data_IF_449868727870
#
_entry.id   IF_449868727870
#
_cell.length_a   1.000
_cell.length_b   1.000
_cell.length_c   1.000
_cell.angle_alpha   90.00
_cell.angle_beta   90.00
_cell.angle_gamma   90.00
#
_symmetry.space_group_name_H-M   'P 1'
#
loop_
_entity.id
_entity.type
_entity.pdbx_description
1 polymer ?
#
# COMPACT_ATOMS: atom_id res chain seq x y z
N UNK A 1 20.74 8.75 5.32
CA UNK A 1 21.86 9.07 6.56
C UNK A 1 21.34 11.01 6.98
N UNK A 2 21.14 11.73 6.20
CA UNK A 2 21.24 13.04 7.00
C UNK A 2 19.89 13.33 7.41
N UNK A 3 19.13 13.00 6.63
CA UNK A 3 17.70 12.96 6.90
C UNK A 3 17.22 12.45 8.26
N UNK A 4 17.78 11.57 8.73
CA UNK A 4 17.51 9.97 9.86
C UNK A 4 18.16 10.79 11.08
N UNK A 5 19.18 11.70 10.78
CA UNK A 5 19.78 12.35 11.86
C UNK A 5 18.75 13.09 12.66
N UNK A 6 18.17 14.14 11.80
CA UNK A 6 18.02 15.45 11.84
C UNK A 6 16.09 15.66 12.33
N UNK A 7 15.44 14.28 11.40
CA UNK A 7 13.99 14.17 11.71
C UNK A 7 13.76 13.07 12.45
N UNK A 8 12.67 13.63 13.37
CA UNK A 8 11.88 12.71 13.72
C UNK A 8 11.27 10.96 13.51
N UNK A 9 10.79 11.62 12.47
CA UNK A 9 9.94 10.86 11.50
C UNK A 9 10.95 10.69 9.79
N UNK A 10 10.66 9.90 9.09
CA UNK A 10 11.04 9.94 7.37
C UNK A 10 9.42 8.76 6.86
N UNK A 11 9.11 9.45 5.90
CA UNK A 11 7.85 9.16 5.38
C UNK A 11 8.02 8.95 4.08
N UNK A 12 8.44 7.67 4.17
CA UNK A 12 8.59 7.20 2.34
C UNK A 12 7.34 6.92 1.38
N UNK A 13 7.49 7.67 0.33
CA UNK A 13 6.14 7.08 -0.83
C UNK A 13 6.36 6.43 -1.72
N UNK A 14 6.45 5.20 -0.95
CA UNK A 14 6.11 3.60 -1.46
C UNK A 14 4.98 3.67 -2.25
N UNK A 15 4.77 4.14 -3.26
CA UNK A 15 3.31 4.29 -3.92
C UNK A 15 3.82 4.68 -5.49
N UNK A 16 2.70 4.94 -6.11
CA UNK A 16 3.32 5.19 -7.66
C UNK A 16 3.86 4.64 -8.29
N UNK A 17 4.42 3.13 -8.05
CA UNK A 17 5.26 2.35 -8.93
C UNK A 17 4.75 2.00 -10.39
N UNK A 18 3.80 2.40 -10.71
CA UNK A 18 2.78 2.37 -11.56
C UNK A 18 1.92 3.77 -11.22
N UNK A 19 1.79 4.47 -12.00
CA UNK A 19 1.48 5.82 -12.55
C UNK A 19 0.14 6.41 -13.53
N UNK A 20 0.29 7.31 -13.04
CA UNK A 20 -1.03 8.19 -13.87
C UNK A 20 -0.59 7.98 -16.00
N UNK A 21 0.78 8.46 -15.78
CA UNK A 21 1.32 8.70 -17.38
C UNK A 21 2.48 7.56 -17.42
N UNK A 22 2.18 6.34 -16.31
CA UNK A 22 2.73 4.99 -16.69
C UNK A 22 1.84 4.05 -17.10
N UNK A 23 2.02 2.72 -17.59
CA UNK A 23 1.63 1.99 -18.43
C UNK A 23 0.40 0.42 -16.90
N UNK A 24 -0.15 0.48 -17.20
CA UNK A 24 -1.02 -0.76 -16.38
C UNK A 24 -0.63 -1.12 -15.38
N UNK A 25 -0.31 -1.33 -13.78
CA UNK A 25 0.46 -2.22 -12.87
C UNK A 25 -0.08 -2.18 -11.41
N UNK A 26 0.64 -2.64 -11.03
CA UNK A 26 0.23 -2.66 -9.47
C UNK A 26 0.72 -1.39 -9.03
N UNK A 27 0.34 -0.51 -7.88
CA UNK A 27 0.36 1.01 -7.47
C UNK A 27 1.76 1.02 -6.66
N UNK A 28 1.59 -0.12 -5.28
CA UNK A 28 2.81 -0.45 -4.60
C UNK A 28 2.73 -1.92 -4.65
N UNK A 29 3.55 -2.54 -5.31
CA UNK A 29 3.58 -4.06 -5.32
C UNK A 29 4.48 -4.06 -4.09
N UNK A 30 3.89 -5.10 -3.04
CA UNK A 30 4.95 -5.33 -1.85
C UNK A 30 6.43 -6.17 -2.17
N UNK A 31 6.67 -6.40 -2.84
CA UNK A 31 8.25 -6.68 -3.14
C UNK A 31 8.92 -5.29 -3.30
N UNK A 32 8.40 -4.61 -4.24
CA UNK A 32 9.03 -3.06 -4.33
C UNK A 32 9.30 -2.31 -2.74
N UNK A 33 7.87 -2.28 -2.49
CA UNK A 33 7.94 -1.80 -1.09
C UNK A 33 9.03 -1.96 -0.29
N UNK A 34 8.89 -3.71 0.15
CA UNK A 34 10.13 -4.34 0.66
C UNK A 34 11.06 -4.08 0.68
N UNK A 35 11.71 -3.84 -0.91
CA UNK A 35 13.14 -3.49 -1.43
C UNK A 35 13.93 -2.06 -1.03
N UNK A 36 12.59 -1.30 -0.90
CA UNK A 36 12.69 0.13 -0.98
C UNK A 36 13.31 0.59 0.38
N UNK A 37 11.96 -0.32 2.02
CA UNK A 37 12.13 -0.48 2.72
C UNK A 37 13.36 -0.73 3.35
N UNK A 38 14.11 -2.06 3.07
CA UNK A 38 15.22 -2.73 3.25
C UNK A 38 16.39 -1.69 3.28
N UNK A 39 16.29 -0.64 2.08
CA UNK A 39 17.37 0.15 1.49
C UNK A 39 17.22 1.24 2.61
N UNK A 40 16.10 1.73 2.66
CA UNK A 40 15.84 2.66 3.84
C UNK A 40 16.42 2.54 5.11
N UNK A 41 16.26 1.22 6.10
CA UNK A 41 17.07 0.89 6.95
C UNK A 41 18.38 0.66 6.89
N UNK A 42 18.78 0.80 6.05
CA UNK A 42 20.25 1.09 5.60
C UNK A 42 20.68 2.22 6.27
N UNK A 43 19.86 3.10 6.18
CA UNK A 43 20.42 4.67 6.08
C UNK A 43 19.83 5.54 7.08
N UNK A 44 18.83 5.15 7.84
CA UNK A 44 17.61 5.46 8.41
C UNK A 44 17.19 4.20 9.85
N UNK A 45 17.34 4.75 10.91
CA UNK A 45 17.07 4.13 11.81
C UNK A 45 15.49 3.71 11.50
N UNK A 46 15.12 2.20 11.90
CA UNK A 46 13.87 1.48 11.93
C UNK A 46 12.71 2.09 12.40
N UNK A 47 12.83 2.66 13.43
CA UNK A 47 11.98 3.52 14.37
C UNK A 47 11.55 4.48 14.33
N UNK A 48 12.15 5.11 12.62
CA UNK A 48 11.84 6.57 12.11
C UNK A 48 11.36 6.11 10.94
N UNK A 49 11.32 4.97 10.88
CA UNK A 49 10.58 5.12 8.84
C UNK A 49 9.21 4.48 9.13
N UNK A 50 8.63 5.30 8.32
CA UNK A 50 7.12 4.91 8.09
C UNK A 50 7.02 4.97 6.08
N UNK A 51 6.18 3.58 5.88
CA UNK A 51 5.77 3.74 4.35
C UNK A 51 5.02 4.30 4.19
N UNK A 52 4.71 4.78 3.08
CA UNK A 52 3.41 5.12 2.43
C UNK A 52 2.38 3.89 1.36
N UNK A 53 1.27 3.97 2.17
CA UNK A 53 0.50 3.21 1.82
C UNK A 53 -0.78 4.09 0.42
N UNK A 54 -0.81 3.81 -0.23
CA UNK A 54 -1.86 4.37 -1.35
C UNK A 54 -3.57 3.55 -1.18
N UNK A 55 -4.59 4.95 -0.69
CA UNK A 55 -6.13 3.88 -0.58
C UNK A 55 -6.62 4.30 -1.80
N UNK A 56 -5.98 4.55 -2.87
CA UNK A 56 -6.85 4.41 -4.12
C UNK A 56 -6.38 3.87 -5.12
N UNK A 57 -6.87 3.73 -6.82
CA UNK A 57 -6.55 2.88 -7.78
C UNK A 57 -6.64 3.79 -9.10
N UNK A 58 -5.82 3.08 -9.64
CA UNK A 58 -5.90 3.87 -11.22
C UNK A 58 -6.38 2.93 -12.65
N UNK A 59 -7.14 3.62 -13.63
CA UNK A 59 -8.10 3.40 -14.65
C UNK A 59 -7.30 3.74 -15.72
N UNK A 60 -6.84 2.38 -16.45
CA UNK A 60 -6.43 3.10 -18.30
C UNK A 60 -7.08 2.66 -18.60
N UNK A 61 -6.95 3.33 -19.85
CA UNK A 61 -7.34 3.31 -21.18
C UNK A 61 -6.01 2.50 -22.15
N UNK A 62 -6.51 2.37 -23.37
CA UNK A 62 -5.26 1.73 -24.12
C UNK A 62 -5.17 2.75 -24.88
N UNK A 63 -3.34 2.99 -24.70
CA UNK A 63 -2.94 4.78 -25.20
C UNK A 63 -3.41 5.92 -23.98
N UNK A 64 -3.98 5.87 -23.30
CA UNK A 64 -4.42 7.05 -22.41
C UNK A 64 -3.55 7.21 -21.24
N UNK A 65 -3.65 8.13 -20.58
CA UNK A 65 -3.38 7.93 -19.27
C UNK A 65 -3.80 8.05 -18.51
N UNK A 66 -3.85 7.13 -16.76
CA UNK A 66 -4.88 6.82 -16.07
C UNK A 66 -5.59 7.60 -15.09
N UNK A 67 -6.71 7.47 -14.92
CA UNK A 67 -7.50 7.79 -14.34
C UNK A 67 -7.82 7.69 -12.60
N UNK A 68 -7.23 8.44 -11.51
CA UNK A 68 -7.45 8.07 -10.66
C UNK A 68 -8.49 7.31 -10.12
N UNK A 69 -8.76 6.50 -8.88
CA UNK A 69 -9.89 5.94 -8.39
C UNK A 69 -10.28 5.76 -7.56
N UNK A 70 -11.20 6.53 -6.61
CA UNK A 70 -11.66 6.14 -5.24
C UNK A 70 -12.29 4.69 -4.77
N UNK A 71 -12.63 4.18 -4.01
CA UNK A 71 -13.06 2.97 -3.64
C UNK A 71 -14.24 2.79 -3.80
N UNK A 72 -14.98 4.05 -4.09
CA UNK A 72 -16.54 3.88 -4.43
C UNK A 72 -16.29 4.14 -6.13
N UNK A 73 -15.51 4.58 -6.57
CA UNK A 73 -15.69 4.50 -7.94
C UNK A 73 -15.04 2.89 -8.70
N UNK A 74 -13.88 2.30 -7.94
CA UNK A 74 -13.62 0.90 -8.28
C UNK A 74 -15.18 0.11 -7.95
N UNK A 75 -16.32 0.21 -6.97
CA UNK A 75 -17.10 0.04 -6.78
C UNK A 75 -18.11 -0.14 -7.42
N UNK A 76 -18.12 1.07 -8.13
CA UNK A 76 -19.14 1.33 -9.25
C UNK A 76 -18.57 1.05 -10.50
N UNK A 77 -17.55 1.05 -10.77
CA UNK A 77 -17.18 -0.09 -11.91
C UNK A 77 -17.10 -1.67 -12.13
N UNK A 78 -17.22 -1.93 -11.07
CA UNK A 78 -17.26 -3.80 -10.62
C UNK A 78 -18.92 -3.60 -10.77
N UNK A 79 -20.11 -3.52 -10.14
CA UNK A 79 -21.47 -2.68 -10.10
C UNK A 79 -21.79 -3.04 -11.81
N UNK A 80 -20.75 -1.79 -12.40
CA UNK A 80 -21.37 -2.01 -14.02
C UNK A 80 -20.62 -2.79 -14.72
N UNK A 81 -19.86 -3.25 -14.87
CA UNK A 81 -19.02 -4.38 -15.64
C UNK A 81 -18.81 -5.38 -15.51
N UNK A 82 -19.64 -5.99 -14.01
CA UNK A 82 -19.41 -7.62 -13.67
C UNK A 82 -17.82 -7.88 -13.97
N UNK A 83 -17.09 -7.48 -13.34
CA UNK A 83 -15.50 -8.43 -13.86
C UNK A 83 -15.30 -8.78 -12.71
N UNK A 84 -14.47 -9.92 -13.58
CA UNK A 84 -13.69 -11.08 -12.41
C UNK A 84 -12.53 -10.33 -11.72
N UNK A 85 -12.61 -9.59 -10.37
CA UNK A 85 -11.91 -9.41 -9.36
C UNK A 85 -10.54 -10.04 -8.74
N UNK A 86 -9.47 -10.09 -9.27
CA UNK A 86 -8.16 -10.52 -9.31
C UNK A 86 -7.38 -10.28 -8.01
N UNK A 87 -6.55 -10.86 -6.92
CA UNK A 87 -5.67 -10.37 -6.37
C UNK A 87 -4.39 -10.91 -6.83
N UNK A 88 -3.57 -10.04 -7.77
CA UNK A 88 -2.67 -10.56 -8.10
C UNK A 88 -1.56 -10.84 -6.89
N UNK A 89 -1.44 -11.90 -6.76
CA UNK A 89 -0.24 -13.09 -5.66
C UNK A 89 1.25 -12.32 -5.69
N UNK A 90 1.40 -12.54 -7.20
CA UNK A 90 2.65 -12.56 -7.38
C UNK A 90 3.28 -12.38 -9.02
N UNK A 91 4.43 -11.84 -9.53
CA UNK A 91 5.20 -12.22 -11.02
C UNK A 91 6.45 -12.66 -10.56
N UNK A 92 7.44 -12.63 -11.98
CA UNK A 92 8.79 -13.23 -12.09
C UNK A 92 9.39 -12.11 -10.93
N UNK A 93 8.87 -10.83 -10.46
CA UNK A 93 9.96 -9.85 -9.54
C UNK A 93 9.75 -9.98 -8.18
N UNK A 94 8.70 -10.87 -7.98
CA UNK A 94 8.20 -11.45 -6.76
C UNK A 94 6.81 -10.73 -6.27
N UNK A 95 6.29 -11.32 -5.18
CA UNK A 95 5.08 -10.72 -4.32
C UNK A 95 4.67 -9.38 -4.63
N UNK A 96 3.39 -9.48 -5.01
CA UNK A 96 2.62 -8.04 -5.72
C UNK A 96 1.71 -7.66 -4.38
N UNK A 97 0.99 -8.33 -4.30
CA UNK A 97 -0.51 -8.46 -2.82
C UNK A 97 -1.13 -7.33 -3.30
N UNK A 98 -1.95 -6.87 -4.97
CA UNK A 98 -2.45 -5.67 -5.19
C UNK A 98 -3.94 -6.55 -6.09
N UNK A 99 -4.65 -5.61 -5.84
CA UNK A 99 -6.08 -6.26 -6.01
C UNK A 99 -6.40 -5.32 -8.16
N UNK A 100 -6.89 -6.37 -8.97
CA UNK A 100 -7.11 -5.96 -10.75
C UNK A 100 -8.04 -6.22 -11.14
N UNK A 101 -8.84 -5.86 -11.92
CA UNK A 101 -9.70 -6.52 -13.20
C UNK A 101 -9.45 -5.67 -14.30
N UNK A 102 -10.35 -6.18 -15.03
CA UNK A 102 -10.26 -5.91 -16.79
C UNK A 102 -11.84 -5.62 -16.99
N UNK A 103 -11.94 -4.34 -17.74
CA UNK A 103 -13.25 -4.44 -18.57
C UNK A 103 -12.91 -3.90 -19.79
N UNK A 104 -14.06 -4.07 -21.00
CA UNK A 104 -14.14 -3.20 -22.15
C UNK A 104 -15.41 -1.93 -21.49
N UNK A 105 -15.33 -1.04 -22.10
CA UNK A 105 -15.86 0.00 -22.18
C UNK A 105 -16.03 0.92 -24.09
N UNK A 106 -16.73 0.47 -24.55
CA UNK A 106 -16.84 1.41 -26.47
C UNK A 106 -15.85 0.54 -27.05
N UNK A 107 -15.28 -1.01 -26.78
CA UNK A 107 -14.77 -2.08 -27.53
C UNK A 107 -13.69 -1.92 -26.88
N UNK A 108 -13.07 -0.74 -26.00
CA UNK A 108 -12.02 -1.00 -25.65
C UNK A 108 -11.45 -1.37 -24.61
N UNK A 109 -9.99 -1.85 -24.33
CA UNK A 109 -9.39 -3.01 -23.44
C UNK A 109 -9.39 -1.37 -21.62
N UNK A 110 -10.01 -1.44 -20.57
CA UNK A 110 -9.72 -1.16 -19.54
C UNK A 110 -8.83 -1.84 -18.59
N UNK A 111 -8.11 -1.50 -17.58
CA UNK A 111 -7.22 -2.35 -16.73
C UNK A 111 -7.58 -1.13 -15.81
N UNK A 112 -8.07 -2.08 -14.31
CA UNK A 112 -7.60 -1.30 -13.06
C UNK A 112 -6.76 -1.85 -12.14
N UNK A 113 -6.36 -1.52 -11.09
CA UNK A 113 -5.26 -1.78 -9.93
C UNK A 113 -5.55 -0.95 -9.08
N UNK A 114 -5.82 -1.37 -7.54
CA UNK A 114 -6.46 -0.74 -6.58
C UNK A 114 -5.59 -1.52 -5.46
N UNK A 115 -5.75 -0.26 -4.40
CA UNK A 115 -5.48 -1.26 -2.97
C UNK A 115 -6.70 -1.41 -2.13
N UNK A 116 -7.11 -2.23 -1.22
CA UNK A 116 -8.15 -2.89 -0.52
C UNK A 116 -7.21 -3.31 0.89
N UNK A 117 -8.24 -4.01 1.44
CA UNK A 117 -7.74 -4.37 2.92
C UNK A 117 -6.79 -5.63 2.63
N UNK A 118 -6.72 -6.25 1.67
CA UNK A 118 -5.64 -7.51 1.30
C UNK A 118 -4.64 -7.15 1.14
N UNK A 119 -4.78 -5.86 0.32
CA UNK A 119 -2.94 -5.55 0.06
C UNK A 119 -2.42 -4.32 0.89
N UNK A 120 -3.75 -4.19 1.88
CA UNK A 120 -2.81 -3.14 3.26
C UNK A 120 -2.29 -4.40 4.49
N UNK A 121 -3.33 -5.68 4.41
CA UNK A 121 -2.76 -6.53 5.51
C UNK A 121 -1.61 -6.98 5.25
N UNK A 122 -0.88 -7.39 3.70
CA UNK A 122 0.32 -7.68 3.33
C UNK A 122 1.42 -6.53 3.53
N UNK A 123 1.29 -4.87 3.64
CA UNK A 123 1.80 -4.00 4.05
C UNK A 123 2.48 -4.21 5.67
N UNK A 124 1.12 -4.18 6.53
CA UNK A 124 1.30 -4.34 7.69
C UNK A 124 2.16 -5.21 8.14
N UNK A 125 1.73 -6.40 7.54
CA UNK A 125 2.91 -7.60 8.03
C UNK A 125 4.33 -7.52 7.64
N UNK A 126 4.99 -6.72 6.30
CA UNK A 126 6.13 -6.21 6.13
C UNK A 126 6.34 -5.20 7.28
N UNK A 127 5.70 -4.52 8.51
CA UNK A 127 6.30 -3.15 8.96
C UNK A 127 6.75 -3.82 10.36
N UNK A 128 5.45 -4.84 10.51
CA UNK A 128 6.21 -5.89 12.09
C UNK A 128 6.80 -6.52 11.52
N UNK A 129 7.38 -7.25 10.45
CA UNK A 129 8.60 -8.02 10.35
C UNK A 129 9.59 -7.55 10.07
N UNK A 130 9.86 -6.00 9.96
CA UNK A 130 10.99 -4.98 9.56
C UNK A 130 10.94 -4.30 10.39
N UNK A 131 10.22 -3.87 11.74
CA UNK A 131 10.43 -3.34 12.56
C UNK A 131 10.35 -2.06 12.36
N UNK A 132 9.32 -1.60 11.13
CA UNK A 132 9.43 -0.60 11.24
C UNK A 132 8.54 0.44 11.98
N UNK A 133 8.41 2.20 12.21
CA UNK A 133 7.46 3.06 12.72
C UNK A 133 6.38 3.43 12.23
N UNK A 134 5.75 2.38 11.56
CA UNK A 134 4.37 2.61 10.91
C UNK A 134 4.27 3.00 9.46
N UNK A 135 2.49 3.52 9.27
CA UNK A 135 2.52 3.81 7.87
C UNK A 135 1.84 5.17 7.69
N UNK A 136 1.96 5.79 6.77
CA UNK A 136 1.72 7.19 6.18
C UNK A 136 1.10 6.95 4.65
N UNK A 137 -0.57 7.18 5.08
CA UNK A 137 -1.64 6.94 4.31
C UNK A 137 -2.25 8.14 2.89
N UNK A 138 -1.83 7.78 1.78
CA UNK A 138 -1.98 8.58 0.92
C UNK A 138 -3.61 8.36 0.29
N UNK A 139 -4.88 8.79 0.00
CA UNK A 139 -5.26 9.54 1.32
C UNK A 139 -6.21 9.48 1.88
N UNK A 140 -6.93 9.98 2.88
CA UNK A 140 -8.31 9.86 3.55
C UNK A 140 -9.36 10.38 2.54
N UNK A 141 -10.17 9.26 2.41
CA UNK A 141 -11.84 9.51 2.11
C UNK A 141 -11.87 8.59 0.88
N UNK A 142 -13.20 7.93 1.06
CA UNK A 142 -13.27 6.88 -0.38
C UNK A 142 -12.28 6.05 -0.16
N UNK A 143 -12.08 5.34 0.66
CA UNK A 143 -11.23 4.25 0.97
C UNK A 143 -11.96 2.94 1.06
N UNK A 144 -11.19 1.83 1.03
CA UNK A 144 -12.19 0.28 1.61
C UNK A 144 -12.55 0.69 2.73
N UNK A 145 -13.68 0.18 3.46
CA UNK A 145 -13.85 0.52 5.28
C UNK A 145 -12.94 -0.70 5.69
N UNK A 146 -12.94 -1.71 5.32
CA UNK A 146 -12.34 -2.70 5.82
C UNK A 146 -10.54 -2.70 5.99
N UNK A 147 -10.30 -1.32 5.37
CA UNK A 147 -8.76 -0.84 5.88
C UNK A 147 -8.86 -1.24 7.15
N UNK A 148 -9.65 -0.04 7.71
CA UNK A 148 -10.07 0.30 9.10
C UNK A 148 -10.39 -0.88 10.19
N UNK A 149 -10.80 -1.88 9.55
CA UNK A 149 -10.75 -3.13 10.48
C UNK A 149 -9.46 -3.97 10.78
N UNK A 150 -8.76 -3.75 9.62
CA UNK A 150 -6.95 -4.62 9.48
C UNK A 150 -6.38 -3.50 10.48
N UNK A 151 -6.44 -1.83 10.31
CA UNK A 151 -5.64 -0.93 10.69
C UNK A 151 -5.88 -1.26 12.59
N UNK A 152 -7.21 -1.15 12.89
CA UNK A 152 -7.52 -1.78 14.19
C UNK A 152 -6.64 -3.02 14.75
N UNK A 153 -6.92 -4.00 13.88
CA UNK A 153 -6.58 -5.62 14.26
C UNK A 153 -4.90 -5.39 14.47
N UNK A 154 -4.12 -4.81 13.13
CA UNK A 154 -3.01 -4.99 12.83
C UNK A 154 -1.83 -4.08 13.72
N UNK A 155 -2.54 -2.36 13.79
CA UNK A 155 -2.02 -1.73 14.59
C UNK A 155 -2.30 -1.09 16.55
N UNK A 156 -3.85 -1.93 16.50
CA UNK A 156 -4.03 -1.45 17.62
C UNK A 156 -4.09 -2.56 19.05
N UNK A 157 -4.19 -3.17 18.02
CA UNK A 157 -5.06 -4.75 18.96
C UNK A 157 -3.58 -6.04 18.90
N UNK A 158 -3.20 -5.76 17.78
CA UNK A 158 -1.79 -6.60 18.37
C UNK A 158 -0.75 -6.66 19.92
N UNK A 159 -0.83 -7.42 20.13
CA UNK A 159 0.31 -6.86 21.53
C UNK A 159 1.64 -7.51 21.26
N UNK A 160 2.05 -8.02 20.10
CA UNK A 160 3.21 -7.60 19.86
C UNK A 160 3.19 -5.59 19.70
N UNK A 161 3.07 -4.84 19.01
CA UNK A 161 3.12 -3.71 18.21
C UNK A 161 2.52 -3.14 19.80
N UNK A 162 1.66 -3.25 21.06
CA UNK A 162 1.57 -2.74 22.20
C UNK A 162 2.66 -2.80 23.17
N UNK A 163 3.27 -4.21 23.03
CA UNK A 163 4.60 -4.66 23.66
C UNK A 163 5.66 -4.17 23.72
N UNK A 164 5.94 -3.49 21.96
CA UNK A 164 6.90 -2.48 21.54
C UNK A 164 6.52 -1.21 21.90
N UNK A 165 5.69 -0.45 22.10
CA UNK A 165 5.70 0.70 22.71
C UNK A 165 5.72 1.09 24.16
N UNK A 166 5.70 -0.19 24.73
CA UNK A 166 5.61 -0.09 26.42
C UNK A 166 7.08 -0.64 26.49
N UNK A 167 7.60 -1.22 25.80
CA UNK A 167 9.10 -1.92 25.96
C UNK A 167 9.81 -0.62 25.88
N UNK A 168 10.05 0.19 25.24
CA UNK A 168 10.41 1.77 24.80
C UNK A 168 10.68 3.10 25.76
N UNK A 169 9.63 2.40 26.62
CA UNK A 169 9.52 3.46 28.18
C UNK A 169 9.68 2.64 29.00
N UNK A 170 10.51 1.07 29.17
CA UNK A 170 11.14 0.81 30.01
C UNK A 170 12.34 0.63 30.34
N UNK A 171 12.55 1.61 31.70
CA UNK A 171 14.08 1.40 31.20
C UNK A 171 15.26 -0.35 31.29
N UNK A 172 16.44 0.16 30.34
CA UNK A 172 17.27 -1.57 30.28
C UNK A 172 17.49 -1.78 31.84
N UNK A 173 16.96 -3.12 32.02
CA UNK A 173 17.25 -3.66 33.63
C UNK A 173 18.58 -4.19 33.43
#
# INVERSE_FOLDING_TARGET
KLLGEICDRVRIMTYDYHWRGGGPGPIAPINWVAAVAEYARSVVPAEKLQIGIPFYGYNWGTGEDAVAQTWTDIQRLIEVYQPNVNLAARDSSGPIEESWFTYRRNGQLRTVWFADHRSLQAKLNLIEQMDLAGIAIWRLGNEDPQNWDVVRKELVENPSVLQRVVNSYLPDH
#
